data_IF_216575873385
#
_entry.id   IF_216575873385
#
_cell.length_a   1.000
_cell.length_b   1.000
_cell.length_c   1.000
_cell.angle_alpha   90.00
_cell.angle_beta   90.00
_cell.angle_gamma   90.00
#
_symmetry.space_group_name_H-M   'P 1'
#
loop_
_entity.id
_entity.type
_entity.pdbx_description
1 polymer ?
#
# COMPACT_ATOMS: atom_id res chain seq x y z
N UNK A 1 14.86 -16.26 -0.17
CA UNK A 1 15.13 -17.46 0.99
C UNK A 1 15.27 -16.86 2.02
N UNK A 2 16.97 -15.98 2.19
CA UNK A 2 17.03 -15.52 3.50
C UNK A 2 16.09 -14.74 4.29
N UNK A 3 15.44 -13.79 4.45
CA UNK A 3 14.33 -13.20 4.35
C UNK A 3 13.41 -14.34 5.83
N UNK A 4 12.99 -15.28 4.92
CA UNK A 4 11.79 -16.25 4.56
C UNK A 4 12.75 -16.73 6.06
N UNK A 5 13.69 -17.51 6.26
CA UNK A 5 14.50 -18.29 7.20
C UNK A 5 14.44 -17.38 8.39
N UNK A 6 15.18 -15.91 8.57
CA UNK A 6 15.53 -14.84 9.42
C UNK A 6 13.83 -14.41 10.18
N UNK A 7 13.26 -14.58 9.28
CA UNK A 7 11.58 -14.82 10.33
C UNK A 7 10.82 -15.77 10.63
N UNK A 8 11.58 -16.86 10.59
CA UNK A 8 11.09 -17.94 11.13
C UNK A 8 9.81 -18.92 10.56
N UNK A 9 9.52 -18.16 9.30
CA UNK A 9 8.57 -18.52 7.93
C UNK A 9 8.87 -20.16 8.06
N UNK A 10 9.58 -20.70 7.60
CA UNK A 10 9.93 -21.87 7.24
C UNK A 10 8.99 -22.86 8.24
N UNK A 11 9.73 -22.51 9.91
CA UNK A 11 9.04 -23.10 10.98
C UNK A 11 7.90 -23.30 11.22
N UNK A 12 7.18 -22.17 10.90
CA UNK A 12 5.92 -21.93 11.17
C UNK A 12 5.13 -22.35 10.05
N UNK A 13 5.28 -22.52 8.60
CA UNK A 13 4.72 -23.39 7.69
C UNK A 13 5.08 -25.18 7.78
N UNK A 14 5.76 -24.96 8.75
CA UNK A 14 6.28 -26.57 8.45
C UNK A 14 6.88 -26.86 7.79
N UNK A 15 7.92 -26.30 6.81
CA UNK A 15 8.09 -26.45 5.38
C UNK A 15 9.84 -26.50 5.17
N UNK A 16 9.94 -27.24 4.82
CA UNK A 16 11.87 -27.01 4.51
C UNK A 16 12.18 -26.18 3.52
N UNK A 17 13.92 -25.69 3.31
CA UNK A 17 13.97 -24.68 2.84
C UNK A 17 14.09 -25.24 1.09
N UNK A 18 14.30 -26.54 0.94
CA UNK A 18 13.80 -27.47 -0.72
C UNK A 18 12.51 -26.68 -0.98
N UNK A 19 12.11 -27.04 -0.37
CA UNK A 19 10.24 -26.96 -0.63
C UNK A 19 9.96 -25.61 -0.78
N UNK A 20 10.33 -24.31 0.17
CA UNK A 20 10.84 -22.74 -0.09
C UNK A 20 11.20 -22.60 -1.24
N UNK A 21 12.74 -23.08 -1.83
CA UNK A 21 13.44 -22.64 -3.16
C UNK A 21 12.45 -23.12 -4.41
N UNK A 22 11.76 -24.82 -4.17
CA UNK A 22 11.25 -24.85 -5.34
C UNK A 22 9.66 -24.30 -5.75
N UNK A 23 9.02 -23.60 -4.64
CA UNK A 23 8.06 -22.99 -4.39
C UNK A 23 8.49 -21.49 -5.18
N UNK A 24 9.50 -21.03 -4.69
CA UNK A 24 9.75 -19.41 -5.37
C UNK A 24 10.17 -19.64 -6.70
N UNK A 25 11.16 -20.95 -7.20
CA UNK A 25 11.30 -20.81 -8.69
C UNK A 25 10.33 -20.90 -9.69
N UNK A 26 8.96 -21.67 -9.50
CA UNK A 26 7.48 -21.71 -9.63
C UNK A 26 6.99 -20.87 -9.99
N UNK A 27 7.04 -20.18 -8.97
CA UNK A 27 6.47 -18.43 -8.49
C UNK A 27 7.21 -18.03 -9.98
N UNK A 28 8.82 -17.74 -9.25
CA UNK A 28 9.08 -16.99 -10.35
C UNK A 28 9.35 -17.05 -12.00
N UNK A 29 8.99 -18.46 -12.40
CA UNK A 29 8.26 -18.75 -13.59
C UNK A 29 7.23 -18.51 -13.93
N UNK A 30 6.00 -18.08 -13.10
CA UNK A 30 5.17 -17.72 -13.25
C UNK A 30 4.89 -15.95 -13.64
N UNK A 31 5.83 -15.43 -13.11
CA UNK A 31 5.88 -14.05 -14.03
C UNK A 31 5.99 -14.19 -15.20
N UNK A 32 5.35 -13.00 -15.80
CA UNK A 32 6.18 -12.39 -17.16
C UNK A 32 7.17 -11.57 -17.39
N UNK A 33 7.26 -12.04 -18.77
CA UNK A 33 8.48 -10.84 -19.09
C UNK A 33 7.86 -9.34 -19.68
N UNK A 34 7.42 -8.42 -18.64
CA UNK A 34 6.89 -6.91 -18.42
C UNK A 34 7.86 -6.10 -18.02
N UNK A 35 8.31 -4.82 -17.89
CA UNK A 35 9.32 -3.69 -17.52
C UNK A 35 9.26 -3.25 -15.99
N UNK A 36 8.15 -3.53 -15.23
CA UNK A 36 7.46 -3.66 -14.12
C UNK A 36 7.31 -4.58 -13.17
N UNK A 37 6.03 -5.16 -13.56
CA UNK A 37 5.35 -6.29 -13.00
C UNK A 37 5.93 -7.54 -13.20
N UNK A 38 7.42 -7.52 -12.58
CA UNK A 38 7.98 -8.97 -12.39
C UNK A 38 8.49 -9.70 -11.41
N UNK A 39 9.19 -10.87 -11.03
CA UNK A 39 9.39 -11.36 -9.55
C UNK A 39 10.59 -10.27 -9.07
N UNK A 40 11.31 -9.39 -9.96
CA UNK A 40 12.06 -8.50 -9.43
C UNK A 40 10.95 -7.46 -8.18
N UNK A 41 10.22 -7.11 -8.56
CA UNK A 41 8.91 -5.99 -7.82
C UNK A 41 8.94 -7.13 -6.89
N UNK A 42 8.05 -8.01 -7.31
CA UNK A 42 7.55 -9.34 -5.68
C UNK A 42 8.84 -9.32 -5.07
N UNK A 43 10.19 -9.24 -5.27
CA UNK A 43 11.16 -9.08 -4.62
C UNK A 43 11.41 -7.65 -3.43
N UNK A 44 11.10 -6.93 -3.99
CA UNK A 44 11.57 -5.34 -3.98
C UNK A 44 10.79 -5.54 -2.72
N UNK A 45 8.94 -5.73 -2.63
CA UNK A 45 7.78 -5.95 -1.47
C UNK A 45 8.23 -6.51 -0.89
N UNK A 46 9.04 -7.67 -0.90
CA UNK A 46 9.48 -8.67 -0.14
C UNK A 46 10.95 -8.13 0.61
N UNK A 47 11.26 -7.00 0.38
CA UNK A 47 12.57 -6.71 0.89
C UNK A 47 11.78 -5.11 2.00
N UNK A 48 11.05 -4.46 1.37
CA UNK A 48 10.29 -3.27 2.11
C UNK A 48 9.47 -3.77 3.48
N UNK A 49 8.84 -5.28 3.24
CA UNK A 49 7.78 -5.41 4.05
C UNK A 49 8.57 -6.04 5.06
N UNK A 50 9.44 -6.87 5.05
CA UNK A 50 11.07 -6.94 5.73
C UNK A 50 11.56 -5.80 6.69
N UNK A 51 11.78 -4.90 6.25
CA UNK A 51 11.94 -3.59 7.08
C UNK A 51 10.74 -3.17 7.60
N UNK A 52 10.06 -3.11 7.65
CA UNK A 52 8.72 -2.73 8.15
C UNK A 52 8.24 -3.86 9.20
N UNK A 53 8.56 -5.32 9.12
CA UNK A 53 8.33 -5.83 10.39
C UNK A 53 9.63 -5.59 11.18
N UNK A 54 11.22 -5.54 10.87
CA UNK A 54 11.93 -6.06 11.63
C UNK A 54 12.22 -4.47 12.38
N UNK A 55 12.85 -3.16 11.18
CA UNK A 55 12.86 -1.82 11.83
C UNK A 55 12.12 -1.46 12.23
N UNK A 56 10.84 -1.64 11.17
CA UNK A 56 9.80 -0.62 11.92
C UNK A 56 8.74 -0.88 13.04
N UNK A 57 9.00 -2.22 13.60
CA UNK A 57 8.19 -2.96 14.51
C UNK A 57 6.93 -3.59 14.25
N UNK A 58 6.46 -3.75 13.18
CA UNK A 58 5.46 -4.23 12.68
C UNK A 58 4.79 -5.24 13.21
N UNK A 59 5.91 -6.05 13.36
CA UNK A 59 5.67 -7.60 13.70
C UNK A 59 5.15 -7.88 14.70
N UNK A 60 5.36 -6.89 15.88
CA UNK A 60 3.98 -6.94 17.04
C UNK A 60 2.81 -6.96 16.86
N UNK A 61 2.68 -6.49 15.97
CA UNK A 61 0.84 -6.46 15.38
C UNK A 61 0.39 -7.56 14.93
N UNK A 62 1.20 -8.78 15.14
CA UNK A 62 0.97 -10.14 14.14
C UNK A 62 1.36 -11.63 14.86
N UNK A 63 0.34 -12.46 14.53
CA UNK A 63 0.94 -13.83 14.81
C UNK A 63 2.19 -13.97 13.44
N UNK A 64 3.59 -14.70 13.75
CA UNK A 64 3.85 -15.80 13.20
C UNK A 64 3.22 -15.83 11.77
N UNK A 65 1.55 -16.65 12.33
CA UNK A 65 1.42 -17.72 11.00
C UNK A 65 1.02 -15.89 9.85
N UNK A 66 0.21 -15.09 10.19
CA UNK A 66 -0.21 -14.08 10.00
C UNK A 66 1.29 -13.52 8.87
N UNK A 67 2.50 -13.48 9.68
CA UNK A 67 3.61 -12.90 9.04
C UNK A 67 3.63 -13.54 8.20
N UNK A 68 3.96 -14.50 8.12
CA UNK A 68 4.16 -16.19 7.02
C UNK A 68 3.04 -15.89 5.58
N UNK A 69 1.50 -16.11 5.99
CA UNK A 69 0.95 -15.74 4.85
C UNK A 69 1.08 -13.88 4.14
N UNK A 70 1.76 -13.30 4.83
CA UNK A 70 1.60 -11.91 4.40
C UNK A 70 2.72 -11.67 3.18
N UNK A 71 4.18 -12.65 3.67
CA UNK A 71 5.27 -12.80 3.05
C UNK A 71 5.38 -14.10 1.84
N UNK A 72 4.21 -14.53 2.08
CA UNK A 72 3.69 -15.11 0.97
C UNK A 72 2.65 -14.99 -0.37
N UNK A 73 1.74 -13.71 0.01
CA UNK A 73 1.05 -12.90 -0.66
C UNK A 73 2.28 -12.04 -1.43
N UNK A 74 2.53 -11.44 -0.85
CA UNK A 74 3.92 -10.47 -1.45
C UNK A 74 4.45 -10.95 -2.56
N UNK A 75 4.90 -12.30 -2.52
CA UNK A 75 5.75 -12.75 -3.63
C UNK A 75 4.80 -13.08 -4.70
N UNK A 76 3.37 -13.60 -4.28
CA UNK A 76 2.44 -13.99 -5.30
C UNK A 76 1.57 -12.88 -5.90
N UNK A 77 1.72 -11.74 -5.58
CA UNK A 77 0.40 -10.34 -5.82
C UNK A 77 0.08 -10.32 -7.35
N UNK A 78 1.15 -10.72 -7.64
CA UNK A 78 1.77 -10.07 -9.32
C UNK A 78 1.58 -11.32 -10.42
N UNK A 79 1.44 -12.39 -9.78
CA UNK A 79 1.64 -13.85 -10.54
C UNK A 79 0.67 -13.45 -12.21
N UNK A 80 1.57 -13.84 -13.04
CA UNK A 80 0.63 -13.87 -14.22
C UNK A 80 0.26 -12.45 -14.81
N UNK A 81 0.86 -11.65 -14.02
CA UNK A 81 0.37 -9.88 -14.64
C UNK A 81 1.43 -10.21 -15.68
N UNK A 82 0.31 -9.42 -17.16
CA UNK A 82 0.31 -9.03 -18.55
C UNK A 82 0.80 -7.44 -18.74
N UNK A 83 1.18 -6.56 -18.31
CA UNK A 83 2.08 -5.64 -18.29
C UNK A 83 0.44 -4.56 -18.88
N UNK A 84 -0.76 -5.14 -18.36
CA UNK A 84 -1.97 -3.67 -18.60
C UNK A 84 -2.68 -4.00 -17.58
N UNK A 85 -2.73 -2.99 -17.22
CA UNK A 85 -3.90 -2.82 -15.81
C UNK A 85 -5.31 -3.43 -16.48
N UNK A 86 -6.26 -3.40 -15.15
CA UNK A 86 -7.27 -4.03 -15.22
C UNK A 86 -8.20 -3.41 -16.22
N UNK A 87 -8.36 -2.01 -16.42
CA UNK A 87 -9.40 -1.25 -17.16
C UNK A 87 -8.60 -1.64 -18.47
N UNK A 88 -8.05 -1.79 -19.29
CA UNK A 88 -7.24 -2.17 -20.15
C UNK A 88 -7.58 -4.09 -20.23
N UNK A 89 -8.01 -4.85 -19.46
CA UNK A 89 -8.86 -5.86 -19.78
C UNK A 89 -10.18 -6.01 -19.85
N UNK A 90 -10.67 -5.32 -19.31
CA UNK A 90 -12.07 -4.75 -19.23
C UNK A 90 -12.69 -4.14 -20.25
N UNK A 91 -11.89 -2.92 -20.71
CA UNK A 91 -12.06 -2.69 -21.97
C UNK A 91 -11.97 -3.22 -23.28
N UNK A 92 -10.77 -3.79 -23.45
CA UNK A 92 -10.67 -4.88 -24.56
C UNK A 92 -11.14 -6.03 -24.39
N UNK A 93 -12.41 -6.56 -23.45
CA UNK A 93 -13.00 -7.68 -23.22
C UNK A 93 -11.86 -8.90 -23.36
N UNK A 94 -10.78 -8.64 -22.40
CA UNK A 94 -9.69 -9.88 -22.53
C UNK A 94 -10.74 -11.16 -21.75
N UNK A 95 -9.96 -12.11 -22.45
CA UNK A 95 -10.71 -13.80 -21.27
C UNK A 95 -10.37 -13.51 -20.16
N UNK A 96 -9.19 -12.58 -19.51
CA UNK A 96 -9.34 -13.11 -17.93
C UNK A 96 -10.20 -11.75 -17.51
N UNK A 97 -10.95 -10.66 -18.11
CA UNK A 97 -11.96 -10.01 -17.62
C UNK A 97 -12.92 -10.79 -17.57
N UNK A 98 -12.99 -11.49 -18.84
CA UNK A 98 -14.59 -12.65 -19.04
C UNK A 98 -14.54 -13.19 -17.95
N UNK A 99 -13.29 -13.71 -17.11
CA UNK A 99 -13.11 -14.85 -16.49
C UNK A 99 -13.82 -14.26 -14.88
N UNK A 100 -13.33 -13.44 -14.66
CA UNK A 100 -13.20 -12.92 -13.50
C UNK A 100 -13.93 -11.79 -13.45
N UNK A 101 -15.02 -11.50 -14.19
CA UNK A 101 -16.42 -10.32 -14.18
C UNK A 101 -16.14 -9.01 -14.18
N UNK A 102 -15.06 -8.44 -14.62
CA UNK A 102 -14.48 -7.52 -14.65
C UNK A 102 -14.23 -6.94 -13.49
N UNK A 103 -14.45 -7.63 -12.05
CA UNK A 103 -13.90 -6.79 -10.67
C UNK A 103 -12.26 -7.73 -10.36
N UNK A 104 -11.69 -7.33 -9.52
CA UNK A 104 -10.28 -6.84 -9.24
C UNK A 104 -9.68 -8.52 -10.15
N UNK A 105 -9.67 -8.26 -11.88
CA UNK A 105 -9.18 -8.99 -12.90
C UNK A 105 -7.80 -9.86 -12.78
N UNK A 106 -7.14 -8.76 -12.34
CA UNK A 106 -5.51 -9.27 -11.98
C UNK A 106 -4.95 -9.99 -10.78
N UNK A 107 -5.58 -9.19 -9.65
CA UNK A 107 -5.66 -9.58 -8.07
C UNK A 107 -5.85 -11.26 -8.30
N UNK A 108 -7.24 -11.63 -8.95
CA UNK A 108 -7.88 -12.84 -8.54
C UNK A 108 -7.20 -13.89 -9.57
N UNK A 109 -6.57 -13.15 -10.69
CA UNK A 109 -5.89 -13.69 -11.34
C UNK A 109 -4.25 -14.88 -11.06
N UNK A 110 -3.87 -13.92 -10.62
CA UNK A 110 -2.64 -13.98 -9.31
C UNK A 110 -3.05 -15.20 -8.46
N UNK A 111 -4.09 -14.91 -7.46
CA UNK A 111 -4.32 -15.94 -6.52
C UNK A 111 -4.71 -17.39 -7.39
N UNK A 112 -5.48 -17.09 -8.10
CA UNK A 112 -5.74 -18.72 -9.37
C UNK A 112 -4.70 -19.24 -9.51
N UNK A 113 -3.73 -18.44 -9.93
CA UNK A 113 -2.11 -18.83 -10.38
C UNK A 113 -1.49 -19.39 -9.11
N UNK A 114 -1.55 -18.82 -7.93
CA UNK A 114 -0.44 -19.57 -6.85
C UNK A 114 -1.27 -20.62 -5.88
N UNK A 115 -2.36 -20.35 -6.14
CA UNK A 115 -3.17 -21.62 -5.18
C UNK A 115 -2.56 -22.80 -5.06
N UNK A 116 -2.67 -23.62 -6.73
CA UNK A 116 -2.01 -24.75 -6.94
C UNK A 116 -0.35 -24.77 -6.76
N UNK A 117 0.57 -23.82 -6.79
CA UNK A 117 1.88 -24.17 -6.41
C UNK A 117 1.61 -24.08 -5.11
N UNK A 118 1.08 -23.31 -4.32
CA UNK A 118 0.82 -23.43 -2.83
C UNK A 118 0.78 -24.72 -1.98
N UNK A 119 -0.28 -25.57 -3.11
CA UNK A 119 -0.52 -26.92 -2.51
C UNK A 119 0.46 -27.77 -2.83
N UNK A 120 0.88 -27.74 -4.05
CA UNK A 120 1.89 -28.56 -4.65
C UNK A 120 3.18 -28.76 -3.86
N UNK A 121 3.83 -27.39 -2.89
CA UNK A 121 4.67 -27.48 -2.67
C UNK A 121 4.33 -27.49 -0.99
N UNK A 122 3.17 -27.98 -0.70
CA UNK A 122 2.25 -28.07 0.68
C UNK A 122 2.58 -27.19 1.98
N UNK A 123 2.68 -25.60 1.30
CA UNK A 123 2.48 -24.32 2.11
C UNK A 123 1.02 -24.62 2.60
N UNK A 124 0.85 -23.88 3.50
CA UNK A 124 -0.61 -23.49 4.43
C UNK A 124 -0.86 -25.02 4.93
N UNK A 125 0.21 -26.14 5.12
CA UNK A 125 -1.28 -27.16 5.46
C UNK A 125 -0.99 -27.50 7.50
N UNK A 126 -2.82 -27.65 7.44
CA UNK A 126 -2.55 -27.75 8.91
C UNK A 126 -3.28 -25.73 9.16
N UNK A 127 -3.22 -25.01 8.36
CA UNK A 127 -3.33 -23.94 8.39
C UNK A 127 -4.55 -23.18 7.33
N UNK A 128 -5.90 -22.82 8.47
CA UNK A 128 -6.79 -22.05 7.42
C UNK A 128 -6.67 -20.62 7.55
N UNK A 129 -5.89 -20.51 6.27
CA UNK A 129 -5.41 -19.32 6.14
C UNK A 129 -5.45 -18.49 4.32
N UNK A 130 -5.84 -19.85 3.74
CA UNK A 130 -6.06 -19.18 2.34
C UNK A 130 -7.27 -18.05 1.89
N UNK A 131 -8.12 -18.09 3.08
CA UNK A 131 -8.48 -16.49 2.99
C UNK A 131 -8.00 -15.58 3.51
N UNK A 132 -6.89 -15.34 4.05
CA UNK A 132 -5.99 -14.09 4.31
C UNK A 132 -5.32 -13.76 3.40
N UNK A 133 -4.45 -15.47 2.87
CA UNK A 133 -3.79 -14.97 1.51
C UNK A 133 -4.75 -14.25 -0.03
N UNK A 134 -6.15 -14.70 -0.07
CA UNK A 134 -6.94 -14.47 -0.87
C UNK A 134 -7.25 -12.89 -0.21
N UNK A 135 -7.51 -12.59 0.84
CA UNK A 135 -7.86 -10.62 1.35
C UNK A 135 -6.74 -10.31 0.99
N UNK A 136 -5.38 -10.39 1.26
CA UNK A 136 -4.04 -9.87 0.97
C UNK A 136 -3.80 -9.42 -0.30
N UNK A 137 -3.76 -10.16 -1.21
CA UNK A 137 -3.79 -9.87 -2.57
C UNK A 137 -4.82 -8.94 -3.50
N UNK A 138 -6.22 -10.16 -2.96
CA UNK A 138 -6.79 -8.77 -3.77
C UNK A 138 -6.99 -7.51 -2.93
N UNK A 139 -6.52 -6.96 -2.29
CA UNK A 139 -6.37 -5.98 -1.37
C UNK A 139 -5.35 -4.58 -2.03
N UNK A 140 -4.43 -5.04 -2.89
CA UNK A 140 -3.41 -4.56 -3.60
C UNK A 140 -4.01 -4.06 -4.82
N UNK A 141 -5.48 -4.72 -5.23
CA UNK A 141 -6.06 -3.66 -6.70
C UNK A 141 -6.19 -1.77 -6.05
N UNK A 142 -5.95 -1.00 -6.86
CA UNK A 142 -5.99 0.32 -6.44
C UNK A 142 -6.99 0.65 -6.39
N UNK A 143 -8.47 0.07 -6.90
CA UNK A 143 -9.74 0.47 -6.74
C UNK A 143 -9.61 0.66 -5.01
N UNK A 144 -9.45 -0.41 -4.00
CA UNK A 144 -9.63 0.16 -2.92
C UNK A 144 -8.64 0.71 -1.87
N UNK A 145 -7.92 1.14 -2.70
CA UNK A 145 -6.68 2.36 -2.29
C UNK A 145 -7.51 3.00 -1.47
N UNK A 146 -8.30 4.26 -1.75
CA UNK A 146 -8.86 4.93 -0.74
C UNK A 146 -9.48 4.36 0.71
N UNK A 147 -10.13 3.04 0.07
CA UNK A 147 -10.74 2.27 1.66
C UNK A 147 -10.00 1.97 2.56
N UNK A 148 -8.55 1.59 1.98
CA UNK A 148 -7.57 1.12 2.74
C UNK A 148 -6.84 2.09 3.40
N UNK A 149 -7.08 3.13 2.90
CA UNK A 149 -6.16 4.92 3.36
C UNK A 149 -7.39 4.82 4.75
N UNK A 150 -8.77 4.72 3.95
CA UNK A 150 -9.85 5.24 5.39
C UNK A 150 -9.57 4.49 6.88
N UNK A 151 -9.53 2.46 6.33
CA UNK A 151 -9.37 1.80 6.86
C UNK A 151 -8.26 2.11 8.26
N UNK A 152 -6.71 2.75 7.90
CA UNK A 152 -5.76 2.80 8.15
C UNK A 152 -5.90 3.54 9.47
N UNK A 153 -6.38 5.52 8.90
CA UNK A 153 -7.37 6.20 9.49
C UNK A 153 -7.61 5.71 10.72
N UNK A 154 -8.99 4.93 10.84
CA UNK A 154 -9.74 4.16 11.35
C UNK A 154 -8.80 3.45 12.70
N UNK A 155 -7.78 2.78 12.49
CA UNK A 155 -7.04 2.33 12.86
C UNK A 155 -6.19 3.05 14.11
N UNK A 156 -5.77 3.93 13.74
CA UNK A 156 -5.03 4.86 14.60
C UNK A 156 -5.57 5.60 15.74
N UNK A 157 -6.94 5.60 15.53
CA UNK A 157 -7.66 5.85 17.16
C UNK A 157 -8.08 4.90 17.85
N UNK A 158 -7.65 3.93 17.70
CA UNK A 158 -7.45 2.81 18.96
C UNK A 158 -6.35 2.99 19.84
N UNK A 159 -6.05 3.48 21.10
CA UNK A 159 -5.54 3.67 22.00
C UNK A 159 -4.56 2.40 22.85
N UNK A 160 -5.11 1.02 22.16
CA UNK A 160 -4.68 -0.18 22.19
C UNK A 160 -4.43 -1.42 21.34
N UNK A 161 -3.35 -0.31 20.23
CA UNK A 161 -2.56 -1.09 19.19
C UNK A 161 -2.07 -2.37 19.55
N UNK A 162 -1.72 -2.56 20.69
CA UNK A 162 -0.75 -3.92 21.30
C UNK A 162 -2.02 -5.17 21.76
N UNK A 163 -3.44 -4.73 21.08
CA UNK A 163 -4.30 -5.99 21.73
C UNK A 163 -5.49 -5.96 20.82
N UNK A 164 -5.05 -5.66 19.57
CA UNK A 164 -5.71 -6.17 17.86
C UNK A 164 -6.48 -7.49 17.87
N UNK A 165 -7.66 -7.64 17.76
CA UNK A 165 -8.37 -8.79 17.18
C UNK A 165 -8.19 -9.31 15.39
N UNK A 166 -8.41 -10.31 15.28
CA UNK A 166 -7.87 -10.64 14.30
C UNK A 166 -8.35 -10.10 12.47
N UNK A 167 -9.44 -9.41 13.13
CA UNK A 167 -10.33 -8.72 12.12
C UNK A 167 -9.08 -7.22 12.09
N UNK A 168 -8.51 -6.74 12.81
CA UNK A 168 -7.60 -5.45 12.87
C UNK A 168 -6.21 -5.78 12.19
N UNK A 169 -6.00 -7.24 12.91
CA UNK A 169 -4.89 -7.94 12.48
C UNK A 169 -4.44 -7.65 10.81
N UNK A 170 -6.06 -8.11 10.33
CA UNK A 170 -5.78 -8.58 8.88
C UNK A 170 -6.13 -7.33 8.15
N UNK A 171 -6.97 -5.93 8.71
CA UNK A 171 -6.87 -4.99 8.25
C UNK A 171 -5.37 -4.48 7.99
N UNK A 172 -4.78 -4.42 8.53
CA UNK A 172 -2.91 -4.04 8.75
C UNK A 172 -2.55 -4.54 8.14
N UNK A 173 -2.75 -6.18 7.62
CA UNK A 173 -1.88 -7.02 6.70
C UNK A 173 -2.12 -6.42 5.90
N UNK A 174 -3.27 -6.31 5.29
CA UNK A 174 -3.52 -5.71 4.03
C UNK A 174 -3.16 -3.91 3.79
N UNK A 175 -3.15 -3.30 4.64
CA UNK A 175 -2.94 -2.19 4.75
C UNK A 175 -1.52 -2.13 4.00
N UNK A 176 -0.50 -2.69 5.33
CA UNK A 176 1.05 -2.90 4.68
C UNK A 176 1.34 -3.65 3.44
N UNK A 177 0.66 -3.99 3.18
CA UNK A 177 1.04 -5.40 1.86
C UNK A 177 0.61 -4.00 0.39
N UNK A 178 -0.26 -3.41 0.64
CA UNK A 178 -0.61 -2.42 -0.58
C UNK A 178 0.16 -1.08 -0.06
N UNK A 179 0.91 -0.85 1.16
CA UNK A 179 2.03 0.29 1.41
C UNK A 179 3.45 -0.46 0.79
N UNK A 180 3.67 -1.63 0.94
CA UNK A 180 4.84 -2.32 0.30
C UNK A 180 4.79 -2.18 -1.42
N UNK A 181 3.32 -3.07 -1.74
CA UNK A 181 3.46 -2.65 -3.42
C UNK A 181 3.77 -1.32 -3.93
N UNK A 182 3.08 0.00 -3.34
CA UNK A 182 3.35 1.28 -3.62
C UNK A 182 4.49 1.84 -3.33
N UNK A 183 5.81 1.27 -3.14
CA UNK A 183 6.16 1.89 -1.82
C UNK A 183 7.62 2.09 -2.51
N UNK A 184 7.66 1.95 -3.97
CA UNK A 184 8.46 2.04 -4.78
C UNK A 184 9.26 4.04 -4.67
N UNK A 185 8.70 4.79 -4.85
CA UNK A 185 8.81 6.56 -4.16
C UNK A 185 9.10 6.57 -3.43
N UNK A 186 9.19 5.70 -2.17
CA UNK A 186 9.93 5.90 -0.50
C UNK A 186 11.09 5.22 -0.45
N UNK A 187 11.97 4.53 -1.87
CA UNK A 187 12.80 3.94 -1.85
C UNK A 187 14.01 5.26 -1.61
N UNK A 188 15.44 4.87 -1.79
CA UNK A 188 16.30 6.19 -1.78
C UNK A 188 16.63 6.33 -3.62
N UNK A 189 16.54 7.39 -3.36
CA UNK A 189 16.47 8.30 -5.25
C UNK A 189 17.15 7.01 -6.35
N UNK A 190 18.14 6.68 -6.35
CA UNK A 190 18.34 5.79 -7.92
C UNK A 190 17.72 4.32 -7.75
N UNK A 191 17.04 3.97 -6.84
CA UNK A 191 16.32 2.64 -7.13
C UNK A 191 15.23 3.17 -7.09
N UNK A 192 14.09 4.23 -6.25
CA UNK A 192 13.30 5.09 -6.92
C UNK A 192 13.20 5.07 -8.04
N UNK A 193 14.10 6.16 -8.93
CA UNK A 193 13.94 6.46 -10.15
C UNK A 193 14.25 5.65 -11.20
N UNK A 194 14.65 4.26 -10.88
CA UNK A 194 14.65 3.40 -11.92
C UNK A 194 13.38 2.51 -11.78
N UNK A 195 12.92 2.22 -10.65
CA UNK A 195 11.45 1.59 -10.51
C UNK A 195 10.26 2.86 -11.07
N UNK A 196 10.72 4.05 -11.10
CA UNK A 196 9.72 4.77 -12.41
C UNK A 196 10.23 4.99 -13.42
N UNK A 197 10.94 4.67 -13.94
CA UNK A 197 11.55 4.40 -15.05
C UNK A 197 10.72 2.95 -16.16
N UNK A 198 10.83 2.28 -15.01
CA UNK A 198 10.28 0.74 -15.47
C UNK A 198 8.61 0.86 -15.43
N UNK A 199 8.19 1.74 -14.51
CA UNK A 199 6.46 1.72 -14.58
C UNK A 199 6.01 2.44 -15.86
N UNK A 200 6.97 3.48 -16.28
CA UNK A 200 6.32 4.37 -17.13
C UNK A 200 6.89 3.99 -18.72
N UNK A 201 8.02 2.96 -18.58
CA UNK A 201 7.89 2.52 -19.60
C UNK A 201 6.64 1.39 -20.21
N UNK A 202 6.19 0.87 -19.20
CA UNK A 202 5.26 -0.29 -19.15
C UNK A 202 3.37 0.97 -19.41
N UNK A 203 3.48 1.62 -18.56
CA UNK A 203 2.27 2.60 -19.02
C UNK A 203 2.12 3.28 -20.21
N UNK A 204 3.45 3.43 -20.85
CA UNK A 204 3.53 3.98 -22.30
C UNK A 204 3.18 2.94 -23.42
N UNK A 205 3.68 1.56 -22.59
CA UNK A 205 3.30 0.39 -23.81
C UNK A 205 1.78 0.39 -23.68
N UNK A 206 1.08 0.06 -22.59
CA UNK A 206 -0.35 0.23 -22.12
C UNK A 206 -0.92 1.33 -23.01
N UNK A 207 -0.18 2.39 -22.99
CA UNK A 207 -1.20 3.72 -23.92
C UNK A 207 -0.62 3.41 -25.52
N UNK A 208 0.10 2.48 -26.29
CA UNK A 208 0.20 2.24 -27.03
C UNK A 208 -1.13 1.49 -28.48
N UNK A 209 -0.32 0.45 -27.00
CA UNK A 209 -1.82 -0.79 -27.35
C UNK A 209 -3.00 -0.34 -27.16
N UNK A 210 -4.13 0.43 -26.41
CA UNK A 210 -4.73 1.33 -26.20
C UNK A 210 -5.35 1.99 -27.96
N UNK A 211 -4.42 2.89 -27.86
CA UNK A 211 -3.73 3.61 -29.22
C UNK A 211 -4.33 2.56 -30.30
N UNK A 212 -3.38 1.43 -30.79
CA UNK A 212 -3.54 0.86 -31.98
C UNK A 212 -5.35 -0.05 -31.47
N UNK A 213 -6.00 -0.50 -30.50
CA UNK A 213 -7.15 -0.81 -30.50
C UNK A 213 -7.92 0.34 -30.49
N UNK A 214 -8.26 1.49 -30.85
CA UNK A 214 -9.04 2.20 -31.25
C UNK A 214 -9.70 2.73 -30.00
N UNK A 215 -8.87 2.40 -28.72
CA UNK A 215 -9.70 2.86 -27.33
C UNK A 215 -8.67 4.19 -27.21
N UNK A 216 -9.73 4.91 -26.07
CA UNK A 216 -8.91 6.47 -25.29
C UNK A 216 -7.61 5.92 -25.06
N UNK A 217 -7.01 6.75 -24.81
CA UNK A 217 -5.59 6.63 -24.41
C UNK A 217 -5.57 7.00 -22.97
N UNK A 218 -5.15 6.01 -21.95
CA UNK A 218 -5.56 6.10 -20.01
C UNK A 218 -4.67 7.89 -20.03
N UNK A 219 -5.14 8.45 -19.42
CA UNK A 219 -4.58 9.26 -18.65
C UNK A 219 -3.01 8.82 -17.90
N UNK A 220 -2.28 10.11 -18.71
CA UNK A 220 -0.57 9.66 -18.24
C UNK A 220 0.07 8.59 -18.92
N UNK A 221 -0.56 8.27 -20.13
CA UNK A 221 0.17 6.55 -20.96
C UNK A 221 0.61 6.96 -22.25
N UNK A 222 0.01 8.39 -22.86
CA UNK A 222 0.48 8.91 -23.68
C UNK A 222 2.36 9.43 -23.49
N UNK A 223 3.06 8.95 -24.11
CA UNK A 223 4.53 9.16 -24.37
C UNK A 223 4.68 10.10 -25.05
N UNK A 224 3.57 10.70 -26.17
CA UNK A 224 3.93 11.92 -26.54
C UNK A 224 3.84 13.34 -25.88
N UNK A 225 2.53 13.26 -24.72
CA UNK A 225 2.34 14.21 -24.02
C UNK A 225 2.64 14.08 -22.61
N UNK A 226 2.68 13.06 -22.14
CA UNK A 226 3.42 12.80 -20.74
C UNK A 226 4.81 12.75 -20.49
N UNK A 227 4.95 13.40 -19.02
CA UNK A 227 6.32 13.79 -18.75
C UNK A 227 6.22 13.02 -17.63
N UNK A 228 7.52 11.70 -17.69
CA UNK A 228 7.88 11.23 -16.34
C UNK A 228 7.70 12.11 -14.88
N UNK A 229 8.57 13.62 -14.92
CA UNK A 229 8.56 13.93 -13.40
C UNK A 229 7.05 14.32 -13.20
N UNK A 230 6.24 14.68 -14.15
CA UNK A 230 4.60 14.55 -13.80
C UNK A 230 4.00 14.06 -13.50
N UNK A 231 4.25 12.84 -13.50
CA UNK A 231 3.79 11.69 -13.46
C UNK A 231 3.94 11.02 -11.91
N UNK A 232 5.48 10.98 -11.60
CA UNK A 232 5.80 11.21 -10.46
C UNK A 232 5.51 11.73 -9.56
N UNK A 233 5.70 13.19 -9.57
CA UNK A 233 4.77 14.15 -8.57
C UNK A 233 3.63 14.02 -8.10
N UNK A 234 2.87 13.82 -9.37
CA UNK A 234 1.08 13.59 -9.12
C UNK A 234 1.47 12.15 -8.19
N UNK A 235 1.59 11.23 -8.58
CA UNK A 235 1.73 9.33 -8.26
C UNK A 235 2.19 10.37 -6.83
N UNK A 236 3.47 10.67 -5.99
CA UNK A 236 3.64 11.04 -4.90
C UNK A 236 3.04 12.17 -4.28
N UNK A 237 2.45 13.24 -4.67
CA UNK A 237 1.57 14.06 -3.73
C UNK A 237 0.08 13.46 -3.52
N UNK A 238 -0.29 12.91 -4.43
CA UNK A 238 -1.99 12.25 -4.24
C UNK A 238 -2.36 11.14 -4.30
N UNK A 239 -1.24 10.15 -3.89
CA UNK A 239 -1.33 8.62 -3.71
C UNK A 239 -0.25 8.12 -2.87
N UNK A 240 0.56 8.53 -2.79
CA UNK A 240 1.63 8.02 -2.03
C UNK A 240 1.74 8.16 -0.61
N UNK A 241 2.06 10.38 -1.12
CA UNK A 241 1.84 11.08 0.56
C UNK A 241 0.46 10.57 0.94
N UNK A 242 -0.38 10.99 0.79
CA UNK A 242 -1.58 10.56 2.13
C UNK A 242 -1.66 9.15 2.59
N UNK A 243 -1.07 7.96 2.48
CA UNK A 243 -1.12 6.58 2.28
C UNK A 243 0.14 6.55 2.96
N UNK A 244 1.44 6.86 3.19
CA UNK A 244 2.18 6.58 3.94
C UNK A 244 2.07 7.66 4.92
N UNK A 245 1.36 8.90 4.99
CA UNK A 245 1.43 9.53 6.26
C UNK A 245 0.63 8.67 6.87
N UNK A 246 -0.64 8.13 6.65
CA UNK A 246 -1.32 7.21 7.62
C UNK A 246 -0.84 5.92 8.28
N UNK A 247 -0.07 5.27 7.89
CA UNK A 247 1.09 4.51 7.68
C UNK A 247 2.06 4.84 9.15
N UNK A 248 2.48 6.13 8.63
CA UNK A 248 3.23 6.88 9.57
C UNK A 248 2.90 6.89 10.89
N UNK A 249 1.71 7.13 11.14
CA UNK A 249 0.91 7.60 12.21
C UNK A 249 0.88 6.20 13.21
N UNK A 250 0.33 4.93 12.62
CA UNK A 250 0.15 3.24 12.92
C UNK A 250 1.99 2.96 13.33
N UNK A 251 2.63 3.24 12.61
CA UNK A 251 3.79 2.86 12.82
C UNK A 251 4.52 4.02 12.85
N UNK A 252 5.43 4.88 14.28
CA UNK A 252 6.04 6.15 13.83
C UNK A 252 7.39 6.02 13.44
N UNK A 253 8.26 4.44 13.74
CA UNK A 253 9.62 4.62 13.05
C UNK A 253 9.31 4.66 11.30
N UNK A 254 7.81 5.12 10.67
CA UNK A 254 7.86 5.26 9.36
C UNK A 254 8.59 6.36 8.87
N UNK A 255 8.61 7.33 9.69
CA UNK A 255 8.84 8.79 9.23
C UNK A 255 10.02 8.61 8.31
N UNK A 256 11.01 7.49 8.76
CA UNK A 256 12.36 7.33 7.01
C UNK A 256 11.51 7.23 5.75
N UNK A 257 10.46 6.57 5.64
CA UNK A 257 9.80 7.00 4.87
C UNK A 257 9.19 8.13 4.23
N UNK A 258 8.77 8.63 4.78
CA UNK A 258 7.91 9.88 4.49
C UNK A 258 9.15 11.15 4.19
N UNK A 259 10.21 11.39 5.24
CA UNK A 259 11.75 11.81 4.78
C UNK A 259 12.19 11.90 3.39
N UNK A 260 12.26 10.46 3.16
CA UNK A 260 12.67 9.66 1.69
C UNK A 260 11.85 10.26 0.98
N UNK A 261 10.34 9.80 0.65
CA UNK A 261 9.15 11.01 0.17
C UNK A 261 9.46 12.40 -0.62
N UNK A 262 9.67 12.93 0.56
CA UNK A 262 9.80 14.79 0.01
C UNK A 262 11.17 14.48 -0.13
N UNK A 263 12.62 13.70 -0.20
CA UNK A 263 13.75 13.83 -0.52
C UNK A 263 13.35 13.88 -2.27
N UNK A 264 12.77 12.67 -2.38
CA UNK A 264 12.57 11.96 -3.78
C UNK A 264 11.85 13.12 -4.73
N UNK A 265 10.80 13.95 -4.32
CA UNK A 265 9.81 14.96 -4.48
C UNK A 265 10.89 16.04 -5.29
N UNK A 266 12.09 16.69 -4.55
CA UNK A 266 12.72 17.40 -4.80
C UNK A 266 13.48 17.11 -6.15
N UNK A 267 14.01 15.88 -5.70
CA UNK A 267 14.64 15.21 -7.45
C UNK A 267 13.44 15.19 -8.34
N UNK A 268 12.15 15.00 -8.16
CA UNK A 268 11.61 14.74 -9.23
C UNK A 268 11.72 16.62 -9.77
N UNK A 269 10.98 17.31 -8.77
CA UNK A 269 11.25 18.62 -9.45
C UNK A 269 12.69 19.49 -9.97
N UNK A 270 13.80 18.55 -10.03
CA UNK A 270 14.68 18.85 -10.68
C UNK A 270 14.74 18.39 -11.59
N UNK A 271 14.50 17.17 -12.07
CA UNK A 271 14.16 16.47 -13.43
C UNK A 271 13.56 17.17 -14.27
N UNK A 272 11.97 17.97 -14.02
CA UNK A 272 11.30 18.84 -14.57
C UNK A 272 11.82 19.88 -14.99
N UNK A 273 12.53 20.31 -13.88
CA UNK A 273 13.24 21.66 -14.88
C UNK A 273 14.41 21.30 -15.94
N UNK A 274 14.78 20.43 -15.88
CA UNK A 274 16.16 19.82 -16.49
C UNK A 274 15.17 19.59 -17.84
N UNK A 275 14.24 19.01 -17.68
CA UNK A 275 13.29 18.19 -18.73
C UNK A 275 11.99 18.77 -19.02
N UNK A 276 11.88 20.26 -19.09
CA UNK A 276 10.77 21.23 -19.26
C UNK A 276 10.05 20.72 -21.19
N UNK A 277 8.91 19.51 -21.16
CA UNK A 277 8.71 19.86 -22.06
C UNK A 277 8.50 20.53 -23.14
N UNK A 278 9.87 20.53 -23.77
CA UNK A 278 9.79 21.43 -24.84
C UNK A 278 9.27 20.68 -26.27
N UNK A 279 8.64 21.88 -27.11
CA UNK A 279 7.95 21.50 -28.37
C UNK A 279 7.19 20.86 -29.01
N UNK A 280 6.50 19.79 -28.19
CA UNK A 280 4.99 19.81 -28.66
C UNK A 280 3.86 20.30 -28.24
N UNK A 281 2.72 21.08 -28.92
CA UNK A 281 1.42 21.80 -28.48
C UNK A 281 1.83 23.50 -28.06
N UNK A 282 2.12 23.75 -29.20
CA UNK A 282 1.48 25.55 -29.40
C UNK A 282 0.39 25.64 -30.23
N UNK A 283 -0.49 24.39 -30.21
CA UNK A 283 -1.49 24.58 -30.93
C UNK A 283 -2.81 23.13 -30.21
N UNK A 284 -3.53 23.93 -29.67
CA UNK A 284 -4.73 22.85 -29.34
C UNK A 284 -5.17 23.27 -27.36
N UNK A 285 -6.27 24.05 -27.78
CA UNK A 285 -6.74 24.62 -25.98
C UNK A 285 -7.41 23.50 -25.51
N UNK A 286 -6.85 23.87 -23.88
CA UNK A 286 -7.63 23.51 -22.86
C UNK A 286 -7.84 21.87 -22.86
N UNK A 287 -7.17 20.99 -22.68
CA UNK A 287 -7.46 19.28 -22.66
C UNK A 287 -7.83 19.50 -20.83
N UNK A 288 -9.05 19.36 -20.61
CA UNK A 288 -9.27 19.08 -19.07
C UNK A 288 -8.82 17.38 -18.76
N UNK A 289 -8.36 17.74 -17.82
CA UNK A 289 -7.43 16.25 -16.71
C UNK A 289 -8.29 15.65 -16.05
N UNK A 290 -8.70 14.27 -15.88
CA UNK A 290 -8.99 13.22 -14.98
C UNK A 290 -7.86 12.47 -14.59
N UNK A 291 -7.79 12.30 -13.14
CA UNK A 291 -6.64 11.55 -12.64
C UNK A 291 -6.91 9.82 -13.18
N UNK A 292 -6.19 9.19 -14.05
CA UNK A 292 -6.24 7.35 -13.71
C UNK A 292 -5.37 7.36 -12.59
N UNK A 293 -5.27 6.67 -11.99
CA UNK A 293 -6.15 4.87 -11.76
C UNK A 293 -7.16 4.89 -10.55
N UNK A 294 -7.41 5.48 -9.92
CA UNK A 294 -8.56 5.38 -9.12
C UNK A 294 -9.56 6.98 -9.92
N UNK A 295 -10.68 5.98 -9.86
CA UNK A 295 -11.86 6.73 -10.11
C UNK A 295 -12.17 7.45 -8.69
N UNK A 296 -11.86 9.04 -8.49
CA UNK A 296 -11.93 9.84 -7.06
C UNK A 296 -13.14 9.42 -7.37
N UNK A 297 -14.22 9.22 -5.88
CA UNK A 297 -15.40 9.16 -6.12
C UNK A 297 -15.79 10.65 -5.95
N UNK A 298 -16.51 11.35 -7.09
CA UNK A 298 -17.49 12.68 -7.07
C UNK A 298 -18.04 12.77 -5.49
N UNK A 299 -16.58 13.49 -5.36
CA UNK A 299 -17.51 14.06 -3.66
C UNK A 299 -18.81 15.52 -4.15
N UNK A 300 -19.96 14.61 -4.71
CA UNK A 300 -20.97 15.59 -4.62
C UNK A 300 -21.85 14.45 -4.43
N UNK A 301 -22.67 15.24 -3.22
CA UNK A 301 -24.19 14.83 -2.69
C UNK A 301 -24.00 13.60 -1.81
N UNK A 302 -23.57 13.90 -0.65
CA UNK A 302 -24.16 13.69 0.72
C UNK A 302 -24.31 14.69 1.80
N UNK A 303 -25.57 15.25 1.51
CA UNK A 303 -26.31 16.07 2.06
C UNK A 303 -25.96 16.30 4.07
N UNK A 304 -24.76 16.91 3.66
CA UNK A 304 -24.05 17.52 5.52
C UNK A 304 -25.08 18.63 5.60
N UNK A 305 -26.34 18.55 6.66
CA UNK A 305 -26.65 19.66 7.03
C UNK A 305 -25.90 20.65 7.57
N UNK A 306 -26.27 22.30 7.54
CA UNK A 306 -25.35 22.99 7.83
C UNK A 306 -24.95 23.17 9.69
N UNK A 307 -23.74 23.00 10.52
CA UNK A 307 -23.60 23.30 11.51
C UNK A 307 -24.26 24.23 11.49
N UNK A 308 -24.96 25.06 12.32
CA UNK A 308 -24.99 26.38 12.93
C UNK A 308 -24.05 26.97 13.17
N UNK A 309 -23.34 28.05 13.22
CA UNK A 309 -22.28 28.54 13.93
C UNK A 309 -23.44 29.53 14.78
N UNK A 310 -23.65 29.13 16.02
CA UNK A 310 -23.54 30.01 17.31
C UNK A 310 -22.92 30.85 17.21
N UNK A 311 -23.12 32.37 17.00
CA UNK A 311 -22.05 33.18 17.34
C UNK A 311 -22.58 33.80 19.42
N UNK A 312 -21.38 33.47 19.71
CA UNK A 312 -21.13 33.95 21.17
C UNK A 312 -21.10 35.63 20.98
N UNK A 313 -21.81 36.18 21.74
CA UNK A 313 -21.70 37.57 21.70
C UNK A 313 -21.23 37.92 23.36
N UNK A 314 -20.22 39.22 23.36
CA UNK A 314 -19.75 39.25 24.28
C UNK A 314 -20.32 40.13 25.86
N UNK A 315 -20.06 40.26 26.69
CA UNK A 315 -20.51 40.82 27.96
C UNK A 315 -21.46 40.00 28.70
N UNK A 316 -21.36 39.77 29.98
CA UNK A 316 -20.81 40.09 31.41
C UNK A 316 -20.91 39.79 32.40
N UNK A 317 -19.71 39.91 33.54
CA UNK A 317 -19.93 39.80 34.75
C UNK A 317 -20.09 38.36 35.48
N UNK A 318 -19.28 37.70 36.33
CA UNK A 318 -19.72 37.89 37.94
C UNK A 318 -18.57 37.03 38.91
N UNK A 319 -17.58 37.73 39.59
CA UNK A 319 -16.95 37.43 41.00
C UNK A 319 -16.04 36.35 40.76
N UNK A 320 -14.77 36.40 41.21
CA UNK A 320 -13.94 35.18 42.09
C UNK A 320 -13.93 35.49 43.52
N UNK A 321 -13.74 34.79 44.05
CA UNK A 321 -13.03 34.57 45.52
C UNK A 321 -12.10 33.61 45.54
N UNK A 322 -11.03 33.67 46.69
CA UNK A 322 -9.44 33.01 46.31
C UNK A 322 -8.91 32.01 47.04
N UNK A 323 -7.97 31.78 46.25
CA UNK A 323 -7.02 30.63 46.92
C UNK A 323 -6.49 30.91 48.09
N UNK A 324 -6.88 29.46 49.10
CA UNK A 324 -5.91 29.50 50.47
C UNK A 324 -4.88 28.20 50.16
N UNK A 325 -3.75 28.53 50.83
CA UNK A 325 -2.74 27.14 50.71
C UNK A 325 -3.82 26.31 52.24
N UNK A 326 -2.96 25.11 52.12
CA UNK A 326 -1.84 24.85 53.41
C UNK A 326 -1.75 22.81 53.00
N UNK A 327 -0.29 22.88 53.12
CA UNK A 327 0.82 21.70 53.47
C UNK A 327 0.66 20.93 54.41
N UNK A 328 0.63 20.04 54.79
CA UNK A 328 1.15 19.08 55.90
C UNK A 328 0.61 17.87 56.31
N UNK A 329 1.08 16.55 56.73
CA UNK A 329 0.65 15.63 57.22
C UNK A 329 -0.24 14.35 56.50
N UNK A 330 0.35 13.02 56.95
CA UNK A 330 0.97 12.17 57.53
C UNK A 330 1.68 11.43 57.23
N UNK A 331 2.93 10.53 57.55
CA UNK A 331 3.89 9.65 57.72
C UNK A 331 3.20 8.17 58.25
N UNK A 332 3.57 6.79 57.98
CA UNK A 332 3.56 6.33 58.86
C UNK A 332 2.49 5.32 59.81
N UNK A 333 2.49 3.89 59.28
CA UNK A 333 2.63 3.12 59.87
C UNK A 333 2.73 1.49 59.10
N UNK A 334 3.30 0.44 58.77
CA UNK A 334 3.96 -0.80 59.72
C UNK A 334 2.21 -2.00 59.45
N UNK A 335 3.06 -3.04 59.18
CA UNK A 335 3.89 -3.85 59.49
C UNK A 335 3.44 -5.33 58.82
N UNK A 336 4.49 -6.02 58.26
CA UNK A 336 4.36 -7.73 58.10
C UNK A 336 3.50 -8.34 58.27
N UNK A 337 3.61 -9.57 56.81
CA UNK A 337 3.44 -11.38 57.14
C UNK A 337 2.69 -11.38 57.64
N UNK A 338 2.03 -12.79 56.93
CA UNK A 338 1.96 -14.19 57.05
C UNK A 338 0.19 -14.87 56.15
N UNK A 339 0.91 -15.70 55.44
CA UNK A 339 0.95 -16.98 55.08
C UNK A 339 -0.97 -17.40 54.74
N UNK A 340 -0.98 -17.86 53.54
CA UNK A 340 -0.94 -19.56 53.39
C UNK A 340 -1.22 -19.26 51.37
#
# INVERSE_FOLDING_TARGET
MGIFEKLGILNTLNITVSQLLDFLVDIDSSYHSTPYHTFYHAADIVTILYFAVTELEASTCFTNKEIAILFIAAICHDVGHPGFNNDFQVKTRSNLATRYNNTSVLESHSIDLSIPLIEKHGLFKGIDYIDLFRKLILSTDMAYHYDLLQEARDLEEDPFFWFWDDKRRTNFAKILLHAADISNTVRVWPISKQWSDLIVQEFFQQGDAERSAGLTVSPGMDRALASQASISLRFGDLIVKPYFEAVYRLLPKASVWIDTLEQNRIEWEKVKRETPLTAAIRRHGSVSIPAGTVLLPSLLETKMKPMRILRASSHSNILIPPQNSISSELRRNSVQHIVS
#
